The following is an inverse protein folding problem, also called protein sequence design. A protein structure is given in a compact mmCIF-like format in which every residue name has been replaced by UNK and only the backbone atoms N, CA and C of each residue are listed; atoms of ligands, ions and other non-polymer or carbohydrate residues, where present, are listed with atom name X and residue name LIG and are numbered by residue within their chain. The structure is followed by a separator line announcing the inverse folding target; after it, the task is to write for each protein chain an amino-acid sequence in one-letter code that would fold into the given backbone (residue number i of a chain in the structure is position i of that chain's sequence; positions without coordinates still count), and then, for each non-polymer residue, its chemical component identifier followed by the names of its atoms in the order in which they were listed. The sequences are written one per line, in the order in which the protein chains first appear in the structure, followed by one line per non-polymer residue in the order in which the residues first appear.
data_IF_345215812830
#
_entry.id   IF_345215812830
#
_cell.length_a   1.000
_cell.length_b   1.000
_cell.length_c   1.000
_cell.angle_alpha   90.00
_cell.angle_beta   90.00
_cell.angle_gamma   90.00
#
_symmetry.space_group_name_H-M   'P 1'
#
loop_
_entity.id
_entity.type
_entity.pdbx_description
1 polymer ?
#
# COMPACT_ATOMS: atom_id res chain seq x y z
N UNK A 1 12.45 21.25 -24.75
CA UNK A 1 13.76 20.11 -24.80
C UNK A 1 12.93 19.09 -23.36
N UNK A 2 13.00 19.82 -22.85
CA UNK A 2 12.19 19.40 -20.99
C UNK A 2 11.25 18.57 -21.05
N UNK A 3 10.17 18.60 -21.75
CA UNK A 3 8.91 18.01 -21.94
C UNK A 3 9.38 16.55 -22.69
N UNK A 4 9.81 16.19 -23.00
CA UNK A 4 10.17 14.56 -23.40
C UNK A 4 10.79 13.71 -22.98
N UNK A 5 11.67 14.59 -21.62
CA UNK A 5 12.43 13.89 -20.72
C UNK A 5 11.86 13.43 -19.88
N UNK A 6 10.76 14.24 -19.35
CA UNK A 6 9.84 13.99 -18.11
C UNK A 6 9.22 13.01 -18.61
N UNK A 7 8.37 12.84 -19.70
CA UNK A 7 7.49 11.50 -20.17
C UNK A 7 8.62 10.58 -20.43
N UNK A 8 9.97 10.53 -20.59
CA UNK A 8 10.60 8.86 -20.82
C UNK A 8 10.74 8.46 -19.57
N UNK A 9 10.89 9.58 -18.46
CA UNK A 9 11.44 8.74 -16.96
C UNK A 9 10.04 8.62 -16.59
N UNK A 10 8.69 8.40 -16.83
CA UNK A 10 7.82 8.18 -16.18
C UNK A 10 7.44 6.63 -16.77
N UNK A 11 7.81 6.25 -18.02
CA UNK A 11 7.51 5.20 -18.74
C UNK A 11 8.07 3.90 -17.77
N UNK A 12 9.11 4.08 -16.94
CA UNK A 12 9.77 3.15 -16.38
C UNK A 12 9.29 2.69 -15.02
N UNK A 13 8.71 3.13 -14.83
CA UNK A 13 7.88 2.53 -13.39
C UNK A 13 7.64 0.99 -13.41
N UNK A 14 8.24 0.55 -12.17
CA UNK A 14 7.92 -0.71 -11.99
C UNK A 14 7.07 -0.94 -10.81
N UNK A 15 6.34 -1.88 -10.77
CA UNK A 15 5.23 -2.60 -9.71
C UNK A 15 6.35 -3.38 -9.35
N UNK A 16 6.58 -3.48 -7.88
CA UNK A 16 7.45 -4.54 -7.17
C UNK A 16 6.19 -5.60 -6.55
N UNK A 17 5.33 -4.78 -5.58
CA UNK A 17 4.46 -6.02 -5.42
C UNK A 17 3.15 -5.06 -5.02
N UNK A 18 1.82 -6.15 -4.93
CA UNK A 18 0.66 -5.86 -4.59
C UNK A 18 0.53 -6.52 -3.04
N UNK A 19 -0.12 -5.67 -2.33
CA UNK A 19 -0.51 -6.34 -0.64
C UNK A 19 -1.89 -5.97 -0.90
N UNK A 20 -2.93 -6.92 -0.67
CA UNK A 20 -4.46 -7.23 -0.63
C UNK A 20 -4.63 -7.59 1.06
N UNK A 21 -6.00 -6.56 1.23
CA UNK A 21 -6.32 -6.69 2.47
C UNK A 21 -5.73 -5.41 3.86
N UNK A 22 -5.36 -4.20 2.92
CA UNK A 22 -4.57 -3.80 3.78
C UNK A 22 -5.67 -2.30 4.48
N UNK A 23 -5.19 -2.45 5.59
CA UNK A 23 -6.10 -1.52 6.38
C UNK A 23 -4.98 -0.20 6.64
N UNK A 24 -5.50 0.67 6.15
CA UNK A 24 -5.09 2.40 6.15
C UNK A 24 -6.00 2.49 7.04
N UNK A 25 -5.19 3.26 8.19
CA UNK A 25 -5.50 4.29 9.30
C UNK A 25 -4.92 5.91 9.18
N UNK A 26 -5.19 6.80 9.45
CA UNK A 26 -5.54 8.23 9.78
C UNK A 26 -5.03 8.47 10.64
N UNK A 27 -4.19 9.63 11.33
CA UNK A 27 -4.24 10.66 12.44
C UNK A 27 -5.52 11.14 11.96
N UNK A 28 -6.41 11.56 13.45
CA UNK A 28 -7.29 12.97 13.62
C UNK A 28 -8.74 12.08 14.08
N UNK A 29 -9.69 13.15 14.95
CA UNK A 29 -10.24 12.41 15.90
C UNK A 29 -11.57 11.95 15.34
N UNK A 30 -12.19 11.70 13.67
CA UNK A 30 -13.23 10.80 13.48
C UNK A 30 -12.54 9.83 12.29
N UNK A 31 -11.48 9.73 11.74
CA UNK A 31 -11.03 8.91 10.71
C UNK A 31 -11.20 7.85 11.03
N UNK A 32 -12.26 7.05 10.54
CA UNK A 32 -12.13 5.44 10.35
C UNK A 32 -11.10 5.08 9.63
N UNK A 33 -10.47 3.85 9.97
CA UNK A 33 -9.77 2.90 8.88
C UNK A 33 -10.63 2.93 7.54
N UNK A 34 -9.79 2.57 6.60
CA UNK A 34 -10.46 1.94 5.60
C UNK A 34 -9.57 0.67 4.63
N UNK A 35 -10.22 -0.02 4.44
CA UNK A 35 -9.80 -1.38 3.44
C UNK A 35 -9.41 -0.77 1.81
N UNK A 36 -8.09 -1.59 1.38
CA UNK A 36 -7.87 -1.40 0.37
C UNK A 36 -6.54 -2.45 -0.19
N UNK A 37 -5.95 -1.91 -1.14
CA UNK A 37 -4.75 -2.71 -1.45
C UNK A 37 -3.74 -1.32 -1.51
N UNK A 38 -2.46 -2.40 -1.34
CA UNK A 38 -1.17 -1.35 -1.33
C UNK A 38 -0.26 -2.06 -2.55
N UNK A 39 -0.14 -1.05 -3.62
CA UNK A 39 0.75 -1.19 -4.69
C UNK A 39 1.77 -0.23 -4.06
N UNK A 40 3.04 -1.20 -4.45
CA UNK A 40 4.43 -0.46 -4.42
C UNK A 40 5.28 -0.42 -5.35
N UNK A 41 5.56 0.60 -6.00
CA UNK A 41 6.58 0.84 -7.49
C UNK A 41 7.92 1.16 -6.75
N UNK A 42 8.71 0.77 -7.59
CA UNK A 42 10.03 1.82 -7.13
C UNK A 42 10.04 3.19 -7.10
N UNK A 43 9.05 4.12 -7.01
CA UNK A 43 8.75 5.36 -6.98
C UNK A 43 8.01 5.77 -6.06
N UNK A 44 6.86 5.15 -6.01
CA UNK A 44 6.27 5.14 -4.52
C UNK A 44 4.66 4.42 -3.96
N UNK A 45 4.45 4.53 -3.12
CA UNK A 45 3.41 3.90 -2.58
C UNK A 45 2.47 4.55 -2.96
N UNK A 46 1.41 3.19 -3.12
CA UNK A 46 0.19 3.67 -3.50
C UNK A 46 -1.29 3.20 -2.96
N UNK A 47 -1.92 3.40 -2.50
CA UNK A 47 -3.31 3.12 -1.86
C UNK A 47 -4.42 3.08 -2.14
N UNK A 48 -5.04 2.10 -3.15
CA UNK A 48 -6.14 1.83 -3.74
C UNK A 48 -7.15 1.15 -2.73
N UNK A 49 -8.21 2.18 -2.55
CA UNK A 49 -9.38 1.87 -2.26
C UNK A 49 -11.02 1.54 -2.58
N UNK A 50 -10.40 1.99 -4.34
CA UNK A 50 -11.40 1.27 -5.25
C UNK A 50 -10.70 0.82 -6.78
N UNK A 51 -10.66 -0.34 -6.48
CA UNK A 51 -10.07 -1.02 -7.60
C UNK A 51 -11.43 -1.13 -9.20
N UNK A 52 -10.85 -1.49 -10.32
CA UNK A 52 -11.47 -1.98 -11.72
C UNK A 52 -11.17 -3.79 -11.49
N UNK A 53 -10.39 -4.01 -10.86
CA UNK A 53 -9.81 -5.36 -10.25
C UNK A 53 -11.38 -6.20 -9.91
N UNK A 54 -11.64 -7.20 -10.85
CA UNK A 54 -12.62 -7.84 -10.97
C UNK A 54 -12.44 -8.75 -9.24
N UNK A 55 -14.09 -8.91 -8.87
CA UNK A 55 -14.02 -9.42 -7.41
C UNK A 55 -13.24 -10.72 -7.32
N UNK A 56 -13.45 -11.50 -8.46
CA UNK A 56 -12.26 -12.76 -8.59
C UNK A 56 -10.54 -12.79 -8.54
N UNK A 57 -10.69 -11.62 -9.15
CA UNK A 57 -9.23 -11.36 -9.21
C UNK A 57 -8.81 -10.99 -8.36
N UNK A 58 -9.31 -10.20 -7.46
CA UNK A 58 -8.95 -9.35 -5.47
C UNK A 58 -9.37 -10.60 -4.64
N UNK A 59 -10.01 -11.47 -4.56
CA UNK A 59 -10.45 -12.63 -3.79
C UNK A 59 -9.29 -13.80 -4.21
N UNK A 60 -8.51 -14.03 -5.61
CA UNK A 60 -8.11 -15.23 -6.19
C UNK A 60 -6.44 -14.97 -5.28
N UNK A 61 -6.19 -13.73 -5.34
CA UNK A 61 -4.76 -12.80 -4.91
C UNK A 61 -4.65 -12.89 -3.25
N UNK A 62 -5.99 -12.43 -2.54
CA UNK A 62 -5.89 -12.24 -1.33
C UNK A 62 -5.77 -13.41 -0.55
N UNK A 63 -6.00 -14.87 -1.43
CA UNK A 63 -5.89 -16.02 -0.52
C UNK A 63 -4.28 -16.44 -1.12
N UNK A 64 -4.03 -16.20 -2.17
CA UNK A 64 -2.26 -16.55 -2.60
C UNK A 64 -1.77 -15.79 -1.23
N UNK A 65 -2.18 -14.98 -1.30
CA UNK A 65 -1.41 -13.54 0.20
C UNK A 65 -1.36 -14.56 1.37
N UNK A 66 -2.78 -14.67 1.69
CA UNK A 66 -2.84 -15.72 2.85
C UNK A 66 -1.92 -17.14 2.92
N UNK A 67 -2.25 -17.77 1.82
CA UNK A 67 -0.89 -19.17 1.83
C UNK A 67 0.13 -18.88 1.81
N UNK A 68 0.42 -18.04 1.35
CA UNK A 68 2.65 -17.17 1.41
C UNK A 68 2.36 -17.06 3.22
N UNK A 69 1.40 -16.18 3.58
CA UNK A 69 1.64 -15.88 4.99
C UNK A 69 2.00 -16.91 6.02
N UNK A 70 1.15 -18.30 5.68
CA UNK A 70 0.80 -19.33 6.12
C UNK A 70 2.50 -20.03 5.73
N UNK A 71 2.61 -20.35 5.04
CA UNK A 71 3.88 -20.89 4.43
C UNK A 71 5.03 -20.23 4.62
N UNK A 72 5.17 -19.34 5.34
CA UNK A 72 6.51 -18.12 5.57
C UNK A 72 7.30 -17.87 4.01
N UNK A 73 6.27 -17.61 2.90
CA UNK A 73 7.37 -17.20 1.59
C UNK A 73 6.93 -15.75 1.35
N UNK A 74 8.02 -15.14 0.72
CA UNK A 74 7.38 -13.92 -0.02
C UNK A 74 6.45 -13.44 -0.05
N UNK A 75 5.61 -12.28 0.21
CA UNK A 75 4.52 -11.68 0.03
C UNK A 75 4.37 -10.56 -0.68
N UNK A 76 5.77 -10.20 -1.23
CA UNK A 76 6.00 -9.06 -1.71
C UNK A 76 6.41 -9.62 -3.87
N UNK A 77 5.03 -9.57 -4.02
CA UNK A 77 5.44 -10.06 -5.41
C UNK A 77 4.02 -8.69 -6.31
N UNK A 78 4.24 -8.80 -7.58
CA UNK A 78 3.05 -8.22 -8.28
C UNK A 78 2.22 -9.02 -8.43
N UNK A 79 0.50 -8.76 -8.67
CA UNK A 79 -0.32 -9.22 -9.32
C UNK A 79 -0.31 -9.46 -10.56
N UNK A 80 -0.50 -10.74 -11.41
CA UNK A 80 -0.53 -10.73 -12.76
C UNK A 80 -1.42 -10.02 -13.15
N UNK A 81 -1.10 -9.45 -14.41
CA UNK A 81 -2.25 -8.70 -15.23
C UNK A 81 -2.43 -7.68 -14.28
N UNK A 82 -2.36 -7.10 -13.18
CA UNK A 82 -2.18 -5.41 -13.32
C UNK A 82 -0.64 -4.84 -12.91
N UNK A 83 -0.99 -4.17 -14.00
CA UNK A 83 0.74 -3.06 -13.92
C UNK A 83 0.06 -1.36 -13.76
N UNK A 84 0.83 -0.45 -14.28
CA UNK A 84 0.82 0.69 -14.32
C UNK A 84 -0.20 1.06 -14.86
N UNK A 85 -0.87 1.22 -16.09
CA UNK A 85 -1.94 1.41 -16.76
C UNK A 85 -3.33 1.01 -15.70
N UNK A 86 -3.20 -0.01 -15.19
CA UNK A 86 -4.34 -0.74 -14.41
C UNK A 86 -4.43 0.57 -13.14
N UNK A 87 -2.89 0.50 -12.82
CA UNK A 87 -2.90 1.94 -11.72
C UNK A 87 -3.14 3.22 -11.54
N UNK A 88 -2.66 3.77 -12.59
CA UNK A 88 -3.68 5.06 -12.94
C UNK A 88 -4.48 4.97 -13.15
N UNK A 89 -5.32 4.26 -13.93
CA UNK A 89 -7.13 4.13 -13.73
C UNK A 89 -7.62 3.96 -12.48
N UNK A 90 -7.01 3.21 -11.63
CA UNK A 90 -8.03 3.08 -10.70
C UNK A 90 -7.47 4.62 -9.67
N UNK A 91 -6.12 5.29 -9.89
CA UNK A 91 -5.61 6.64 -9.10
C UNK A 91 -7.41 7.36 -9.18
N UNK A 92 -7.49 7.61 -10.36
CA UNK A 92 -8.44 8.67 -10.30
C UNK A 92 -9.66 8.22 -10.24
N UNK A 93 -10.14 7.16 -9.69
CA UNK A 93 -11.22 6.54 -9.13
C UNK A 93 -12.29 7.58 -7.90
N UNK A 94 -11.49 7.78 -7.08
CA UNK A 94 -11.42 7.61 -5.60
C UNK A 94 -10.43 8.79 -4.98
N UNK A 95 -11.07 10.02 -4.36
CA UNK A 95 -10.23 10.86 -3.71
C UNK A 95 -10.17 10.44 -2.08
N UNK A 96 -10.37 8.78 -1.95
CA UNK A 96 -9.78 7.77 -0.67
C UNK A 96 -8.25 7.48 -1.20
N UNK A 97 -7.91 7.08 -2.43
CA UNK A 97 -6.87 6.56 -3.16
C UNK A 97 -5.97 7.56 -2.82
N UNK A 98 -4.65 7.03 -2.46
CA UNK A 98 -3.45 7.67 -1.79
C UNK A 98 -2.37 7.61 -2.84
N UNK A 99 -1.77 8.07 -3.21
CA UNK A 99 -0.60 8.18 -3.81
C UNK A 99 0.38 9.05 -2.37
N UNK A 100 1.50 8.24 -2.39
CA UNK A 100 2.86 8.70 -1.47
C UNK A 100 4.39 8.23 -2.63
N UNK A 101 4.64 9.68 -3.51
CA UNK A 101 6.00 9.44 -4.14
C UNK A 101 7.59 9.39 -2.64
N UNK A 102 8.11 8.47 -3.05
CA UNK A 102 9.21 7.93 -1.92
C UNK A 102 9.69 9.64 -0.94
N UNK A 103 10.03 10.12 -2.60
CA UNK A 103 10.39 12.08 -1.75
C UNK A 103 9.64 12.64 -1.04
N UNK A 104 8.29 12.47 -0.90
CA UNK A 104 7.76 13.15 0.05
C UNK A 104 7.69 12.30 1.15
N UNK A 105 8.36 10.93 1.70
CA UNK A 105 7.95 10.37 3.37
C UNK A 105 9.56 10.98 3.36
N UNK A 106 9.39 11.29 4.45
CA UNK A 106 9.69 11.45 6.13
C UNK A 106 10.83 10.65 6.59
N UNK A 107 9.52 9.65 7.06
CA UNK A 107 10.10 8.53 8.01
C UNK A 107 9.29 7.28 7.57
N UNK A 108 9.99 6.28 7.50
CA UNK A 108 8.93 4.94 7.67
C UNK A 108 10.04 3.95 8.55
N UNK A 109 9.02 3.09 9.16
CA UNK A 109 8.88 2.26 10.81
C UNK A 109 8.33 1.59 10.41
N UNK A 110 8.80 0.27 10.88
CA UNK A 110 7.74 -1.12 11.15
C UNK A 110 7.36 -1.09 12.99
N UNK A 111 5.85 -1.29 13.61
CA UNK A 111 6.07 -1.36 14.82
C UNK A 111 5.59 -2.80 15.38
N UNK A 112 5.61 -3.22 15.97
CA UNK A 112 5.40 -4.66 16.53
C UNK A 112 4.46 -4.44 17.11
N UNK A 113 2.80 -4.69 17.22
CA UNK A 113 2.12 -4.55 18.41
C UNK A 113 1.42 -6.16 18.85
N UNK A 114 1.12 -6.45 19.69
CA UNK A 114 0.08 -7.43 20.51
C UNK A 114 -0.47 -8.18 19.35
N UNK A 115 -1.14 -7.61 18.40
CA UNK A 115 -2.29 -7.77 17.55
C UNK A 115 -1.92 -8.19 15.79
N UNK A 116 -0.32 -7.49 15.60
CA UNK A 116 0.22 -7.67 14.59
C UNK A 116 1.38 -6.93 14.09
N UNK A 117 1.41 -6.26 12.97
CA UNK A 117 2.76 -5.33 12.68
C UNK A 117 2.26 -4.46 12.05
N UNK A 118 2.33 -3.15 12.09
CA UNK A 118 2.35 -1.85 11.88
C UNK A 118 3.51 -1.73 10.78
N UNK A 119 3.09 -1.01 9.45
CA UNK A 119 3.86 -0.24 8.95
C UNK A 119 3.55 1.67 8.99
N UNK A 120 4.50 2.48 9.64
CA UNK A 120 4.48 3.89 9.99
C UNK A 120 4.78 4.92 8.73
N UNK A 121 3.94 5.36 7.82
CA UNK A 121 4.81 6.37 6.62
C UNK A 121 4.54 7.73 7.15
N UNK A 122 5.38 8.75 7.66
CA UNK A 122 4.68 9.98 7.61
C UNK A 122 5.57 10.53 6.56
N UNK A 123 4.52 11.75 6.15
CA UNK A 123 4.67 12.23 4.56
C UNK A 123 4.82 13.70 4.78
N UNK A 124 5.47 14.00 4.13
CA UNK A 124 5.79 15.87 3.92
C UNK A 124 4.42 16.31 3.10
N UNK A 125 3.42 17.10 3.63
CA UNK A 125 2.51 17.90 2.80
C UNK A 125 3.21 19.49 2.84
N UNK A 126 4.04 19.46 2.79
CA UNK A 126 4.49 20.82 2.32
C UNK A 126 4.82 21.76 4.51
N UNK A 127 4.01 22.40 4.64
CA UNK A 127 4.07 22.95 6.15
C UNK A 127 3.74 22.12 7.23
N UNK A 128 3.38 21.22 6.85
CA UNK A 128 2.71 20.18 7.59
C UNK A 128 3.16 18.70 7.36
N UNK A 129 3.22 17.47 8.11
CA UNK A 129 3.26 16.15 8.11
C UNK A 129 2.22 15.37 8.63
N UNK A 130 1.88 13.98 7.38
CA UNK A 130 0.70 13.22 8.07
C UNK A 130 1.19 12.12 8.02
N UNK A 131 0.79 11.40 9.59
CA UNK A 131 1.29 9.95 9.70
C UNK A 131 -0.03 9.20 9.09
N UNK A 132 0.17 8.50 8.25
CA UNK A 132 -0.43 6.91 7.44
C UNK A 132 0.01 6.32 8.16
N UNK A 133 -0.98 4.98 8.25
CA UNK A 133 -0.23 3.55 9.31
C UNK A 133 -1.33 2.46 8.18
N UNK A 134 -0.35 1.82 8.28
CA UNK A 134 -0.95 0.33 7.38
C UNK A 134 -0.92 -1.20 8.18
N UNK A 135 -1.48 -1.49 8.10
CA UNK A 135 -1.69 -2.81 8.37
C UNK A 135 -2.38 -4.06 7.92
N UNK A 136 -1.96 -5.66 7.81
CA UNK A 136 -2.47 -6.02 6.78
C UNK A 136 -3.15 -7.25 7.80
N UNK A 137 -4.48 -7.62 6.97
CA UNK A 137 -5.87 -7.83 8.01
C UNK A 137 -5.59 -9.31 7.19
N UNK A 138 -6.05 -9.99 8.66
CA UNK A 138 -6.23 -11.81 8.80
C UNK A 138 -7.40 -11.72 8.25
N UNK A 139 -8.43 -11.11 8.90
CA UNK A 139 -9.64 -11.65 9.44
C UNK A 139 -11.15 -10.16 9.80
N UNK A 140 -11.75 -10.37 9.37
CA UNK A 140 -13.17 -9.57 8.82
C UNK A 140 -14.59 -9.71 10.43
N UNK A 141 -14.82 -8.89 10.63
CA UNK A 141 -16.05 -8.64 11.01
C UNK A 141 -17.09 -8.12 9.99
N UNK A 142 -18.54 -8.37 10.06
CA UNK A 142 -18.87 -8.17 9.13
C UNK A 142 -20.50 -7.11 9.80
N UNK A 143 -21.11 -7.42 10.93
CA UNK A 143 -21.96 -6.62 11.64
C UNK A 143 -21.33 -6.07 12.65
N UNK A 144 -21.72 -4.51 12.84
CA UNK A 144 -22.72 -3.86 12.64
C UNK A 144 -22.15 -3.02 11.59
N UNK A 145 -20.59 -3.03 11.36
CA UNK A 145 -20.02 -2.64 10.59
C UNK A 145 -18.72 -3.71 9.97
N UNK A 146 -18.32 -3.45 8.85
CA UNK A 146 -17.11 -4.07 8.37
C UNK A 146 -15.53 -4.09 9.27
N UNK A 147 -15.33 -4.30 9.75
CA UNK A 147 -13.77 -4.17 11.06
C UNK A 147 -12.83 -4.87 10.38
N UNK A 148 -11.69 -4.69 10.50
CA UNK A 148 -10.72 -6.24 10.91
C UNK A 148 -11.09 -6.17 12.45
N UNK A 149 -10.85 -7.56 12.93
CA UNK A 149 -10.33 -8.65 13.75
C UNK A 149 -9.76 -8.92 14.00
N UNK A 150 -8.44 -9.10 13.24
CA UNK A 150 -6.84 -10.05 13.44
C UNK A 150 -6.26 -9.19 12.39
N UNK A 151 -4.87 -9.10 12.32
CA UNK A 151 -4.21 -8.84 11.42
C UNK A 151 -2.85 -9.85 11.73
N UNK A 152 -2.53 -10.06 10.03
CA UNK A 152 -1.13 -10.72 10.33
C UNK A 152 0.08 -10.06 10.46
N UNK A 153 1.41 -10.48 10.96
CA UNK A 153 2.90 -10.21 11.30
C UNK A 153 3.41 -10.34 10.14
N UNK A 154 4.07 -9.63 9.67
CA UNK A 154 4.46 -9.49 8.25
C UNK A 154 6.16 -8.40 8.69
N UNK A 155 7.10 -8.85 8.00
CA UNK A 155 7.87 -7.91 7.84
C UNK A 155 8.66 -7.01 6.60
N UNK A 156 7.80 -5.63 7.01
CA UNK A 156 8.27 -4.73 6.63
C UNK A 156 9.58 -4.05 6.14
N UNK A 157 10.80 -5.14 6.44
CA UNK A 157 11.47 -4.71 5.99
C UNK A 157 11.94 -4.56 4.99
N UNK A 158 11.56 -5.59 3.82
CA UNK A 158 11.97 -4.88 2.15
C UNK A 158 11.41 -3.82 1.82
N UNK A 159 10.01 -3.42 2.22
CA UNK A 159 9.54 -2.37 1.85
C UNK A 159 10.38 -0.89 2.23
N UNK A 160 10.61 -0.84 3.43
CA UNK A 160 11.66 0.52 4.29
C UNK A 160 12.59 0.33 3.77
N UNK A 161 13.56 -0.97 3.31
CA UNK A 161 14.86 -0.79 2.22
C UNK A 161 14.48 -0.28 0.99
N UNK A 162 13.60 -0.36 0.06
CA UNK A 162 13.38 0.68 -0.81
C UNK A 162 12.68 1.80 -1.01
N UNK A 163 12.17 1.67 -0.35
CA UNK A 163 11.99 3.64 0.27
C UNK A 163 13.14 4.50 0.52
N UNK A 164 13.75 4.08 1.79
CA UNK A 164 15.27 4.31 1.72
C UNK A 164 16.02 4.56 0.83
N UNK A 165 16.29 3.11 -0.49
CA UNK A 165 17.14 3.75 -1.14
C UNK A 165 16.57 4.82 -2.51
N UNK A 166 15.51 5.11 -2.30
CA UNK A 166 15.10 5.54 -3.29
C UNK A 166 14.20 7.55 -2.63
N UNK A 167 14.09 7.50 -1.51
CA UNK A 167 13.72 8.56 -1.21
C UNK A 167 14.98 10.01 -0.85
N UNK A 168 15.81 9.78 -1.39
CA UNK A 168 17.26 10.50 -1.41
C UNK A 168 17.44 10.76 -0.50
N UNK A 169 19.36 10.24 -0.18
CA UNK A 169 20.15 10.71 0.44
C UNK A 169 21.00 11.58 -1.05
#
# INVERSE_FOLDING_TARGET
MTLAYNILVDFDEQIKAHLFWIWKEEEGFLKRGKEGMLVITDRRLVFISKTEMTFKSHDTYSRRQLSRFKDKENVFRPAEGYGIKELEADLDKSPDNLEIPYRQILDVQSEEKRWGTLLKVKINLGDKSRLVKFSVVKGWVTYPAKDPIEFHRMDWSPLISLVNANSGT
#
